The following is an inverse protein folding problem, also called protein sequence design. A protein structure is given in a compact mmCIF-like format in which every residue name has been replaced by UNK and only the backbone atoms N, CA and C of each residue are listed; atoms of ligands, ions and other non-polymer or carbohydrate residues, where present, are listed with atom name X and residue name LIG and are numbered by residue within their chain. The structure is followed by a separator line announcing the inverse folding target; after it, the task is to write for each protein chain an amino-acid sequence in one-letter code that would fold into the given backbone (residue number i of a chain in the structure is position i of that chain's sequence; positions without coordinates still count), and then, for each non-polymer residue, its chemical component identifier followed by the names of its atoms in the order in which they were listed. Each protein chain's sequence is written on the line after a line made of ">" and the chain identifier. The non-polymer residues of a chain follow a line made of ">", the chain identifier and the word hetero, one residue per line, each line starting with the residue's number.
data_IF_493336902935
#
_entry.id   IF_493336902935
#
_cell.length_a   1.000
_cell.length_b   1.000
_cell.length_c   1.000
_cell.angle_alpha   90.00
_cell.angle_beta   90.00
_cell.angle_gamma   90.00
#
_symmetry.space_group_name_H-M   'P 1'
#
loop_
_entity.id
_entity.type
_entity.pdbx_description
1 polymer ?
#
# COMPACT_ATOMS: atom_id res chain seq x y z
N UNK A 1 -11.09 -8.57 20.10
CA UNK A 1 -9.59 -7.24 19.94
C UNK A 1 -10.52 -6.34 18.80
N UNK A 2 -10.07 -4.89 19.11
CA UNK A 2 -10.36 -4.57 17.88
C UNK A 2 -9.55 -4.71 16.45
N UNK A 3 -9.72 -4.33 15.48
CA UNK A 3 -8.99 -4.32 14.15
C UNK A 3 -7.51 -3.95 13.89
N UNK A 4 -7.01 -2.56 15.06
CA UNK A 4 -6.05 -2.14 14.91
C UNK A 4 -4.94 -2.84 15.87
N UNK A 5 -5.67 -3.23 17.16
CA UNK A 5 -4.59 -3.90 18.02
C UNK A 5 -4.51 -5.39 17.46
N UNK A 6 -5.51 -6.25 16.63
CA UNK A 6 -5.01 -7.85 15.98
C UNK A 6 -4.12 -7.43 14.82
N UNK A 7 -4.08 -6.04 13.85
CA UNK A 7 -3.35 -6.10 12.50
C UNK A 7 -1.99 -5.80 13.44
N UNK A 8 -1.82 -5.02 14.60
CA UNK A 8 -0.53 -4.44 14.67
C UNK A 8 0.62 -5.56 15.81
N UNK A 9 -0.48 -6.48 16.41
CA UNK A 9 0.15 -7.68 16.93
C UNK A 9 0.66 -8.49 15.71
N UNK A 10 -0.29 -8.72 14.65
CA UNK A 10 0.07 -9.66 13.40
C UNK A 10 1.19 -8.99 12.73
N UNK A 11 1.45 -7.77 12.74
CA UNK A 11 2.66 -7.42 11.93
C UNK A 11 4.25 -7.40 12.65
N UNK A 12 3.59 -7.17 13.92
CA UNK A 12 4.90 -7.20 15.11
C UNK A 12 5.43 -8.91 15.08
N UNK A 13 4.76 -9.90 14.87
CA UNK A 13 5.10 -11.02 14.78
C UNK A 13 5.64 -11.38 13.65
N UNK A 14 5.11 -11.17 12.74
CA UNK A 14 5.32 -11.74 10.90
C UNK A 14 6.74 -10.75 10.20
N UNK A 15 6.80 -9.62 10.90
CA UNK A 15 7.38 -8.54 10.47
C UNK A 15 8.96 -9.33 10.31
N UNK A 16 9.74 -10.01 11.06
CA UNK A 16 10.96 -10.56 10.70
C UNK A 16 11.31 -11.78 9.38
N UNK A 17 10.01 -12.64 9.59
CA UNK A 17 9.88 -13.14 8.27
C UNK A 17 9.28 -12.83 7.15
N UNK A 18 8.80 -11.66 7.18
CA UNK A 18 8.09 -10.54 5.95
C UNK A 18 9.17 -10.39 5.43
N UNK A 19 10.00 -9.33 6.21
CA UNK A 19 11.43 -8.82 5.74
C UNK A 19 12.46 -9.28 4.72
N UNK A 20 12.33 -11.12 5.88
CA UNK A 20 13.39 -12.19 5.31
C UNK A 20 12.81 -12.56 3.94
N UNK A 21 11.76 -12.77 4.14
CA UNK A 21 11.24 -13.54 2.51
C UNK A 21 11.17 -12.52 1.30
N UNK A 22 10.93 -11.59 1.63
CA UNK A 22 10.78 -10.58 0.14
C UNK A 22 12.48 -9.51 0.25
N UNK A 23 12.85 -9.49 0.69
CA UNK A 23 14.33 -8.77 0.80
C UNK A 23 14.94 -8.82 -0.67
N UNK A 24 14.37 -9.72 -0.79
CA UNK A 24 15.66 -10.16 -2.26
C UNK A 24 14.75 -9.22 -3.41
N UNK A 25 13.73 -8.75 -3.65
CA UNK A 25 12.40 -8.18 -4.08
C UNK A 25 12.66 -6.64 -3.80
N UNK A 26 12.34 -6.66 -2.53
CA UNK A 26 12.09 -5.09 -1.81
C UNK A 26 13.48 -4.18 -1.35
N UNK A 27 14.89 -4.94 -1.08
CA UNK A 27 15.74 -4.55 -0.08
C UNK A 27 16.25 -3.45 -1.03
N UNK A 28 17.01 -4.12 -2.65
CA UNK A 28 17.76 -3.22 -2.88
C UNK A 28 17.21 -2.56 -4.27
N UNK A 29 16.11 -2.24 -4.72
CA UNK A 29 15.64 -1.47 -5.92
C UNK A 29 14.78 -0.71 -5.30
N UNK A 30 14.65 0.44 -5.09
CA UNK A 30 13.36 1.50 -4.46
C UNK A 30 12.71 1.75 -5.76
N UNK A 31 11.51 2.22 -5.31
CA UNK A 31 10.10 2.57 -6.60
C UNK A 31 9.81 1.63 -6.89
N UNK A 32 9.40 0.54 -6.47
CA UNK A 32 8.93 -1.06 -7.18
C UNK A 32 7.43 -0.84 -6.47
N UNK A 33 6.12 -1.12 -7.41
CA UNK A 33 4.91 -1.05 -6.89
C UNK A 33 4.40 -2.76 -6.89
N UNK A 34 4.04 -3.01 -5.97
CA UNK A 34 3.50 -4.14 -5.30
C UNK A 34 4.00 -5.35 -6.12
N UNK A 35 3.27 -6.91 -5.74
CA UNK A 35 3.91 -7.99 -5.60
C UNK A 35 4.57 -8.31 -7.10
N UNK A 36 4.53 -7.69 -7.91
CA UNK A 36 5.24 -7.80 -9.33
C UNK A 36 6.42 -7.16 -9.64
N UNK A 37 6.65 -6.09 -8.32
CA UNK A 37 7.58 -5.03 -8.50
C UNK A 37 7.86 -4.12 -9.59
N UNK A 38 6.92 -3.48 -10.34
CA UNK A 38 7.01 -2.66 -11.34
C UNK A 38 7.29 -1.42 -11.29
N UNK A 39 8.62 -1.23 -11.84
CA UNK A 39 9.05 0.27 -11.59
C UNK A 39 8.19 1.40 -11.92
N UNK A 40 8.20 2.36 -10.81
CA UNK A 40 7.51 3.70 -11.05
C UNK A 40 7.34 4.23 -12.39
N UNK A 41 9.35 4.29 -12.58
CA UNK A 41 9.63 4.82 -13.35
C UNK A 41 8.80 4.81 -15.10
N UNK A 42 8.39 3.50 -15.11
CA UNK A 42 7.05 2.49 -16.21
C UNK A 42 5.86 3.66 -15.70
N UNK A 43 5.31 3.73 -14.36
CA UNK A 43 4.06 3.77 -14.34
C UNK A 43 3.71 5.59 -14.57
N UNK A 44 5.05 6.36 -13.88
CA UNK A 44 4.76 7.81 -12.87
C UNK A 44 3.92 8.00 -12.11
N UNK A 45 3.39 6.94 -11.25
CA UNK A 45 2.37 7.30 -10.23
C UNK A 45 2.66 8.42 -9.08
N UNK A 46 4.20 8.75 -9.24
CA UNK A 46 4.12 9.39 -7.41
C UNK A 46 5.13 10.49 -8.27
N UNK A 47 5.43 10.52 -9.39
CA UNK A 47 6.24 11.74 -10.32
C UNK A 47 7.48 11.97 -9.62
N UNK A 48 8.04 13.52 -9.95
CA UNK A 48 8.80 14.50 -8.88
C UNK A 48 8.75 14.61 -7.77
N UNK A 49 9.45 14.27 -6.86
CA UNK A 49 9.33 14.10 -4.91
C UNK A 49 10.10 14.64 -4.37
N UNK A 50 10.93 15.88 -5.59
CA UNK A 50 12.28 16.48 -4.96
C UNK A 50 11.68 17.72 -4.57
N UNK A 51 12.08 17.64 -3.26
CA UNK A 51 11.54 18.81 -2.29
C UNK A 51 10.17 18.70 -1.88
N UNK A 52 9.41 17.80 -1.87
CA UNK A 52 8.49 17.75 -1.01
C UNK A 52 8.37 16.93 -0.44
N UNK A 53 7.09 17.59 0.55
CA UNK A 53 6.66 16.68 1.89
C UNK A 53 5.91 15.31 1.26
N UNK A 54 6.56 14.26 1.97
CA UNK A 54 5.96 12.84 1.52
C UNK A 54 5.41 12.10 2.58
N UNK A 55 4.73 11.59 3.13
CA UNK A 55 4.02 10.63 3.97
C UNK A 55 3.52 9.23 3.48
N UNK A 56 4.60 8.70 3.55
CA UNK A 56 4.61 6.95 3.88
C UNK A 56 3.27 6.14 4.29
N UNK A 57 2.64 5.94 4.25
CA UNK A 57 0.99 4.99 5.02
C UNK A 57 1.64 3.42 4.99
N UNK A 58 1.67 3.18 6.47
CA UNK A 58 2.38 1.26 6.25
C UNK A 58 3.32 1.39 5.50
N UNK A 59 4.69 2.51 5.78
CA UNK A 59 6.11 2.18 5.46
C UNK A 59 6.95 0.67 5.60
N UNK A 60 6.26 -0.35 6.09
CA UNK A 60 7.11 -1.30 7.17
C UNK A 60 8.63 -0.94 7.37
N UNK A 61 9.73 -1.95 6.44
CA UNK A 61 10.80 -1.89 6.72
C UNK A 61 11.64 -0.45 5.96
N UNK A 62 10.22 0.47 5.59
CA UNK A 62 11.00 1.70 4.71
C UNK A 62 11.97 1.92 3.61
N UNK A 63 11.58 0.66 2.87
CA UNK A 63 12.21 0.68 1.70
C UNK A 63 12.16 2.21 0.15
N UNK A 64 10.87 1.99 0.13
CA UNK A 64 10.02 3.06 -0.45
C UNK A 64 10.58 4.96 0.01
N UNK A 65 10.51 4.80 1.29
CA UNK A 65 10.91 6.10 2.30
C UNK A 65 11.99 6.53 2.51
N UNK A 66 12.92 5.40 2.37
CA UNK A 66 14.49 5.63 2.00
C UNK A 66 14.39 5.88 0.55
N UNK A 67 14.44 5.09 -0.92
CA UNK A 67 14.38 5.77 -1.68
C UNK A 67 14.47 7.03 -1.98
N UNK A 68 13.03 8.01 -1.61
CA UNK A 68 12.39 9.14 -2.09
C UNK A 68 13.21 10.08 -1.01
N UNK A 69 13.71 9.73 0.01
CA UNK A 69 14.55 10.55 0.59
C UNK A 69 15.91 11.01 0.24
N UNK A 70 16.38 9.49 -0.59
CA UNK A 70 17.58 9.93 -1.48
C UNK A 70 17.66 10.83 -2.79
N UNK A 71 16.33 11.14 -3.01
CA UNK A 71 15.79 11.91 -4.53
C UNK A 71 15.42 13.20 -3.86
N UNK A 72 15.42 13.18 -2.44
CA UNK A 72 15.16 14.73 -1.94
C UNK A 72 13.65 14.97 -1.88
N UNK A 73 13.69 13.88 -0.98
CA UNK A 73 11.71 14.24 -0.72
C UNK A 73 12.35 14.79 0.89
N UNK A 74 11.60 15.23 1.09
CA UNK A 74 10.94 15.20 3.18
C UNK A 74 10.57 13.90 3.38
N UNK A 75 10.24 12.91 3.64
CA UNK A 75 9.90 12.14 3.97
C UNK A 75 9.61 11.76 5.38
N UNK A 76 8.10 10.96 5.50
CA UNK A 76 7.75 10.32 7.08
C UNK A 76 7.06 9.35 6.96
N UNK A 77 7.61 8.33 7.08
CA UNK A 77 7.45 6.44 7.30
C UNK A 77 5.97 6.56 8.79
N UNK A 78 4.97 6.29 8.32
CA UNK A 78 4.33 5.70 9.43
C UNK A 78 4.29 3.94 9.05
N UNK A 79 4.18 3.50 10.49
CA UNK A 79 3.73 2.65 10.55
C UNK A 79 2.77 1.82 11.80
N UNK A 80 1.73 0.85 12.08
CA UNK A 80 1.44 0.78 12.96
C UNK A 80 2.16 -0.23 14.17
N UNK A 81 3.30 -1.23 13.11
CA UNK A 81 3.76 -2.11 13.83
C UNK A 81 5.40 -1.05 14.64
N UNK A 82 5.61 -1.84 15.71
CA UNK A 82 7.07 -1.19 16.20
C UNK A 82 7.95 -1.84 15.63
N UNK A 83 7.36 -3.37 15.18
CA UNK A 83 9.03 -4.44 15.00
C UNK A 83 8.98 -3.89 12.93
N UNK A 84 8.36 -3.24 12.41
CA UNK A 84 8.83 -3.00 11.20
C UNK A 84 9.28 -1.57 11.23
N UNK A 85 8.90 -0.37 12.32
CA UNK A 85 9.68 0.61 12.30
C UNK A 85 11.10 0.57 12.65
N UNK A 86 11.34 -0.83 13.62
CA UNK A 86 12.62 -1.13 14.11
C UNK A 86 13.54 -1.59 13.11
N UNK A 87 13.30 -2.08 12.11
CA UNK A 87 13.51 -2.79 10.98
C UNK A 87 14.07 -1.62 9.91
N UNK A 88 13.14 -0.41 9.70
CA UNK A 88 12.65 0.57 9.11
C UNK A 88 14.32 1.41 9.84
N UNK A 89 14.57 1.73 10.93
CA UNK A 89 15.46 2.41 11.31
C UNK A 89 16.97 1.72 11.29
N UNK A 90 16.50 0.18 11.51
CA UNK A 90 17.95 -0.49 10.68
C UNK A 90 18.62 -0.39 9.90
N UNK A 91 17.66 -0.38 8.94
CA UNK A 91 18.24 -0.24 7.17
C UNK A 91 18.23 1.51 6.81
N UNK A 92 17.69 2.16 7.57
CA UNK A 92 17.93 3.46 7.41
C UNK A 92 19.26 4.65 6.51
N UNK A 93 19.92 3.95 7.19
CA UNK A 93 21.88 3.91 6.44
C UNK A 93 22.01 5.84 6.15
N UNK A 94 22.17 6.56 5.87
CA UNK A 94 22.83 7.90 5.75
C UNK A 94 21.54 9.04 5.66
N UNK A 95 20.15 8.52 4.52
CA UNK A 95 19.22 9.24 4.31
C UNK A 95 18.27 9.15 5.54
N UNK A 96 18.70 9.97 6.07
CA UNK A 96 17.50 10.13 7.69
C UNK A 96 16.00 10.83 7.10
N UNK A 97 14.87 10.06 8.01
CA UNK A 97 13.62 10.79 8.13
C UNK A 97 13.26 10.17 9.48
N UNK A 98 12.21 10.59 9.77
CA UNK A 98 11.14 10.55 10.80
C UNK A 98 10.54 9.17 10.25
N UNK A 99 10.53 8.22 11.51
CA UNK A 99 9.38 7.24 11.47
C UNK A 99 8.37 7.50 12.73
N UNK A 100 7.33 7.22 12.76
CA UNK A 100 5.93 7.47 13.47
C UNK A 100 5.05 6.31 13.25
N UNK A 101 5.63 6.08 14.84
CA UNK A 101 4.05 4.75 15.10
C UNK A 101 2.72 5.45 15.17
N UNK A 102 2.10 4.96 14.74
CA UNK A 102 0.42 5.54 14.80
C UNK A 102 -0.20 5.12 13.71
N UNK A 103 -2.04 4.67 13.80
CA UNK A 103 -2.72 3.48 13.07
C UNK A 103 -3.02 4.87 11.88
N UNK A 104 -3.41 4.16 10.81
CA UNK A 104 -3.75 5.13 9.56
C UNK A 104 -4.57 5.45 9.89
N UNK A 105 -6.07 5.22 10.04
CA UNK A 105 -7.16 5.54 10.91
C UNK A 105 -7.09 6.96 11.53
N UNK A 106 -5.91 7.41 12.45
CA UNK A 106 -5.94 8.94 13.23
C UNK A 106 -4.51 8.99 13.15
N UNK A 107 -4.55 9.85 11.87
CA UNK A 107 -2.90 10.73 12.03
C UNK A 107 -2.39 11.57 12.22
N UNK A 108 -1.70 11.43 13.21
CA UNK A 108 -1.14 12.54 14.12
C UNK A 108 -0.52 13.73 13.55
N UNK A 109 -0.72 14.45 12.40
CA UNK A 109 -0.43 15.18 11.37
C UNK A 109 -1.11 16.40 11.58
N UNK A 110 -0.96 17.82 11.16
CA UNK A 110 -1.75 18.98 10.92
C UNK A 110 -2.20 18.81 9.87
N UNK A 111 -3.65 19.23 9.25
CA UNK A 111 -4.03 19.80 8.22
C UNK A 111 -2.99 20.04 7.22
N UNK A 112 -2.98 19.80 5.89
CA UNK A 112 -2.71 20.60 4.63
C UNK A 112 -1.07 20.53 4.93
N UNK A 113 -0.42 19.49 5.93
CA UNK A 113 1.00 19.16 5.69
C UNK A 113 1.90 18.54 4.81
N UNK A 114 1.11 17.83 3.66
CA UNK A 114 2.10 16.88 2.75
C UNK A 114 1.31 17.36 1.40
N UNK A 115 2.56 17.43 0.94
CA UNK A 115 2.22 17.35 -0.94
C UNK A 115 2.11 15.84 -1.57
N UNK A 116 2.38 14.93 -0.56
CA UNK A 116 2.11 13.63 -1.42
C UNK A 116 2.10 12.62 -0.21
N UNK A 117 1.00 12.07 0.06
CA UNK A 117 0.39 10.89 0.78
C UNK A 117 0.64 9.59 -0.14
N UNK A 118 1.20 8.70 0.26
CA UNK A 118 1.22 7.15 -0.77
C UNK A 118 1.37 5.61 -0.06
N UNK A 119 0.81 4.65 -0.18
CA UNK A 119 1.10 3.54 0.10
C UNK A 119 0.85 2.89 -0.97
N UNK A 120 1.84 1.24 -0.68
CA UNK A 120 1.88 0.57 -1.74
C UNK A 120 1.39 -0.89 -0.58
N UNK A 121 0.27 -1.24 -0.77
CA UNK A 121 -0.15 -2.85 0.28
C UNK A 121 0.09 -2.34 1.91
N UNK A 122 0.28 -0.71 1.79
CA UNK A 122 0.40 -0.46 3.50
C UNK A 122 -1.26 -0.04 4.32
N UNK A 123 -1.12 1.07 4.30
CA UNK A 123 -2.17 1.58 5.84
C UNK A 123 -3.55 1.48 4.93
N UNK A 124 -4.16 1.33 3.18
CA UNK A 124 -4.82 1.50 2.69
C UNK A 124 -5.52 -0.31 2.62
N UNK A 125 -4.25 -0.71 3.04
CA UNK A 125 -4.89 -2.15 2.93
C UNK A 125 -5.16 -3.28 4.23
N UNK A 126 -4.49 -2.18 5.13
CA UNK A 126 -4.35 -2.93 6.53
C UNK A 126 -5.40 -1.81 7.50
N UNK A 127 -5.87 -1.50 6.93
CA UNK A 127 -7.11 -0.27 7.73
C UNK A 127 -8.06 0.31 7.00
N UNK A 128 -9.57 0.59 7.90
CA UNK A 128 -10.88 1.13 6.75
C UNK A 128 -10.53 1.87 5.67
N UNK A 129 -11.22 1.70 4.82
CA UNK A 129 -10.94 2.73 3.72
C UNK A 129 -11.47 4.21 4.20
N UNK A 130 -12.66 3.90 4.45
CA UNK A 130 -13.73 4.80 4.67
C UNK A 130 -12.69 5.38 6.26
N UNK A 131 -12.17 5.72 7.21
CA UNK A 131 -11.37 6.10 7.88
C UNK A 131 -9.82 6.65 7.65
N UNK A 132 -9.23 5.77 6.79
CA UNK A 132 -8.16 6.38 6.44
C UNK A 132 -8.38 7.64 5.36
N UNK A 133 -8.97 7.25 4.06
CA UNK A 133 -8.93 8.13 3.28
C UNK A 133 -9.27 9.73 3.36
N UNK A 134 -10.66 9.99 4.42
CA UNK A 134 -10.97 11.15 4.99
C UNK A 134 -9.35 11.91 5.52
N UNK A 135 -8.56 11.15 6.84
CA UNK A 135 -7.51 11.36 7.23
C UNK A 135 -6.21 11.92 6.22
N UNK A 136 -6.04 11.30 5.09
CA UNK A 136 -4.96 11.54 4.05
C UNK A 136 -5.28 12.72 3.29
N UNK A 137 -6.89 12.72 3.14
CA UNK A 137 -7.29 13.95 2.52
C UNK A 137 -7.39 15.48 3.19
N UNK A 138 -7.31 15.31 4.59
CA UNK A 138 -6.79 16.55 5.50
C UNK A 138 -5.90 16.62 5.55
N UNK A 139 -4.99 15.36 5.80
CA UNK A 139 -3.03 16.46 5.67
C UNK A 139 -2.71 16.53 4.22
N UNK A 140 -3.25 16.29 3.19
CA UNK A 140 -2.54 16.92 1.97
C UNK A 140 -3.01 18.07 2.09
N UNK A 141 -2.55 19.07 1.51
CA UNK A 141 -2.82 20.42 1.34
C UNK A 141 -3.48 20.84 -0.20
N UNK A 142 -3.74 21.75 0.02
CA UNK A 142 -4.74 21.65 -1.44
C UNK A 142 -3.74 21.93 -2.96
N UNK A 143 -4.16 21.01 -3.94
CA UNK A 143 -3.13 20.22 -5.18
C UNK A 143 -2.21 19.05 -4.70
N UNK A 144 -2.21 18.84 -3.41
CA UNK A 144 -1.72 17.79 -3.15
C UNK A 144 -2.45 16.15 -3.37
N UNK A 145 -1.62 15.18 -3.14
CA UNK A 145 -1.98 13.96 -3.96
C UNK A 145 -1.83 12.54 -2.90
N UNK A 146 -3.23 11.82 -2.88
CA UNK A 146 -3.23 10.45 -2.56
C UNK A 146 -3.00 9.16 -4.02
N UNK A 147 -1.55 8.43 -3.44
CA UNK A 147 -1.41 7.76 -4.25
C UNK A 147 -1.33 6.49 -3.92
N UNK A 148 -2.30 5.47 -4.03
CA UNK A 148 -1.58 4.06 -3.61
C UNK A 148 -2.01 2.73 -4.55
N UNK A 149 -1.34 1.47 -3.67
CA UNK A 149 -1.69 0.59 -4.76
C UNK A 149 -2.30 -0.51 -3.43
N UNK A 150 -3.12 -1.22 -4.28
CA UNK A 150 -3.70 -2.35 -3.69
C UNK A 150 -4.24 -3.44 -4.22
N UNK A 151 -3.95 -4.91 -3.90
CA UNK A 151 -4.91 -5.53 -4.72
C UNK A 151 -6.34 -5.39 -5.24
N UNK A 152 -6.60 -6.17 -6.43
CA UNK A 152 -7.50 -5.39 -7.21
C UNK A 152 -9.15 -6.34 -6.72
N UNK A 153 -9.82 -5.62 -6.77
CA UNK A 153 -10.82 -6.58 -6.36
C UNK A 153 -11.35 -8.14 -7.49
N UNK A 154 -11.01 -8.10 -8.53
CA UNK A 154 -10.67 -8.86 -9.64
C UNK A 154 -10.30 -10.15 -8.76
N UNK A 155 -8.39 -9.97 -7.92
CA UNK A 155 -7.80 -10.63 -7.85
C UNK A 155 -8.48 -11.21 -6.47
N UNK A 156 -9.02 -11.04 -6.15
CA UNK A 156 -9.51 -10.84 -4.06
C UNK A 156 -10.85 -11.90 -4.92
N UNK A 157 -11.52 -11.70 -5.60
CA UNK A 157 -12.85 -12.45 -6.08
C UNK A 157 -12.22 -14.04 -6.81
N UNK A 158 -11.06 -13.69 -7.61
CA UNK A 158 -10.46 -15.23 -7.91
C UNK A 158 -9.98 -15.66 -6.68
N UNK A 159 -9.27 -15.16 -5.81
CA UNK A 159 -8.70 -15.96 -4.20
C UNK A 159 -9.67 -17.20 -4.31
N UNK A 160 -8.63 -18.05 -4.19
CA UNK A 160 -9.43 -19.32 -3.14
C UNK A 160 -8.36 -19.69 -2.19
N UNK A 161 -9.30 -19.05 -1.24
CA UNK A 161 -8.89 -19.20 0.28
C UNK A 161 -7.85 -20.89 0.55
N UNK A 162 -8.59 -21.87 0.37
CA UNK A 162 -8.39 -23.77 0.27
C UNK A 162 -7.13 -24.31 -0.49
N UNK A 163 -7.10 -22.82 -1.53
CA UNK A 163 -5.64 -23.53 -2.53
C UNK A 163 -4.58 -22.71 -2.15
N UNK A 164 -5.12 -21.41 -1.36
CA UNK A 164 -3.88 -20.38 -1.05
C UNK A 164 -3.42 -19.49 -2.92
N UNK A 165 -4.32 -19.51 -3.57
CA UNK A 165 -3.93 -18.65 -4.62
C UNK A 165 -4.79 -18.41 -5.44
N UNK A 166 -4.99 -17.53 -6.44
CA UNK A 166 -5.33 -16.75 -7.22
C UNK A 166 -5.95 -18.11 -8.29
N UNK A 167 -7.07 -17.83 -8.97
CA UNK A 167 -7.66 -18.79 -9.95
C UNK A 167 -8.32 -17.63 -10.88
N UNK A 168 -9.34 -18.56 -12.09
CA UNK A 168 -9.30 -17.74 -13.08
C UNK A 168 -11.18 -17.69 -12.78
N UNK A 169 -11.51 -18.92 -11.41
CA UNK A 169 -12.76 -18.68 -10.90
C UNK A 169 -12.94 -18.09 -10.06
N UNK A 170 -14.55 -16.96 -10.05
CA UNK A 170 -15.02 -16.74 -9.07
C UNK A 170 -15.60 -16.78 -7.79
N UNK A 171 -14.17 -17.03 -6.72
CA UNK A 171 -14.71 -17.88 -5.90
C UNK A 171 -15.17 -16.88 -4.42
N UNK A 172 -15.25 -15.20 -4.35
CA UNK A 172 -15.93 -14.20 -3.82
C UNK A 172 -16.83 -13.79 -4.56
N UNK A 173 -17.61 -12.90 -3.26
CA UNK A 173 -18.98 -12.15 -3.69
C UNK A 173 -17.77 -11.06 -3.84
N UNK A 174 -17.98 -10.37 -5.51
CA UNK A 174 -17.71 -9.07 -5.40
C UNK A 174 -18.06 -8.29 -4.73
N UNK A 175 -19.49 -7.66 -4.24
CA UNK A 175 -20.08 -6.79 -3.60
C UNK A 175 -20.21 -7.13 -2.12
N UNK A 176 -19.13 -8.10 -1.51
CA UNK A 176 -19.29 -8.40 -0.12
C UNK A 176 -17.41 -8.42 0.02
N UNK A 177 -16.65 -7.89 -0.57
CA UNK A 177 -15.17 -7.88 -0.39
C UNK A 177 -14.73 -7.15 0.53
N UNK A 178 -15.80 -5.84 1.51
CA UNK A 178 -14.88 -4.87 2.32
C UNK A 178 -13.96 -5.41 3.25
N UNK A 179 -14.18 -5.93 4.27
CA UNK A 179 -13.26 -7.31 4.96
C UNK A 179 -12.76 -8.35 4.61
N UNK A 180 -11.71 -8.64 4.65
CA UNK A 180 -11.00 -10.03 4.88
C UNK A 180 -9.90 -10.33 5.80
N UNK A 181 -10.97 -11.65 6.63
CA UNK A 181 -10.10 -12.49 7.67
C UNK A 181 -8.76 -12.93 6.96
N UNK A 182 -7.89 -12.27 7.79
CA UNK A 182 -6.15 -13.01 7.77
C UNK A 182 -6.37 -13.82 8.96
N UNK A 183 -4.67 -14.35 8.81
CA UNK A 183 -4.31 -15.21 9.94
C UNK A 183 -4.10 -14.13 11.20
N UNK A 184 -4.06 -15.71 12.46
CA UNK A 184 -3.87 -14.85 13.60
C UNK A 184 -5.02 -13.88 14.04
N UNK A 185 -6.24 -13.83 13.48
CA UNK A 185 -7.13 -12.84 13.59
C UNK A 185 -6.79 -11.54 13.11
N UNK A 186 -6.01 -10.95 12.23
CA UNK A 186 -5.85 -10.22 11.51
C UNK A 186 -6.88 -9.61 10.28
N UNK A 187 -6.77 -8.47 9.92
CA UNK A 187 -7.91 -8.12 9.12
C UNK A 187 -7.25 -7.09 7.78
N UNK A 188 -7.48 -7.43 6.89
CA UNK A 188 -7.28 -6.72 5.46
C UNK A 188 -8.53 -6.08 4.93
N UNK A 189 -8.26 -5.28 4.03
CA UNK A 189 -9.77 -4.52 3.53
C UNK A 189 -9.51 -4.44 2.80
N UNK A 190 -10.32 -4.56 1.12
CA UNK A 190 -10.60 -4.51 -0.24
C UNK A 190 -12.33 -4.19 -0.53
N UNK A 191 -11.93 -3.19 -1.50
CA UNK A 191 -13.23 -2.24 -1.75
C UNK A 191 -13.51 -2.84 -3.62
N UNK A 192 -14.75 -2.63 -3.94
CA UNK A 192 -15.21 -2.35 -5.35
C UNK A 192 -14.36 -1.15 -6.35
N UNK A 193 -14.13 -1.31 -7.43
CA UNK A 193 -13.64 0.15 -8.07
C UNK A 193 -15.20 1.31 -7.66
N UNK A 194 -16.36 0.52 -7.78
CA UNK A 194 -17.07 1.48 -7.03
C UNK A 194 -17.35 2.49 -6.15
N UNK A 195 -16.95 1.26 -4.87
CA UNK A 195 -17.09 2.00 -3.63
C UNK A 195 -15.44 2.61 -3.46
N UNK A 196 -14.43 2.14 -3.97
CA UNK A 196 -13.41 3.32 -3.77
C UNK A 196 -13.80 4.33 -4.52
N UNK A 197 -13.90 4.91 -5.50
CA UNK A 197 -14.74 6.10 -6.41
C UNK A 197 -14.98 6.73 -5.68
N UNK A 198 -16.07 6.24 -4.44
CA UNK A 198 -17.65 6.67 -3.81
C UNK A 198 -16.76 7.02 -2.69
N UNK A 199 -15.51 6.67 -1.72
CA UNK A 199 -14.87 6.89 -1.03
C UNK A 199 -14.37 8.05 -0.73
N UNK A 200 -13.27 7.80 -1.84
CA UNK A 200 -12.27 9.32 -2.40
C UNK A 200 -12.97 10.39 -2.72
N UNK A 201 -13.93 10.21 -3.55
CA UNK A 201 -15.10 11.40 -3.66
C UNK A 201 -15.72 11.67 -2.41
N UNK A 202 -16.45 11.12 -1.38
CA UNK A 202 -16.56 11.57 -0.10
C UNK A 202 -15.94 12.41 0.58
N UNK A 203 -14.37 11.64 0.37
CA UNK A 203 -13.48 12.59 1.07
C UNK A 203 -13.16 13.76 0.07
N UNK A 204 -13.51 14.73 -0.66
CA UNK A 204 -13.46 15.46 -1.59
C UNK A 204 -12.24 15.35 -2.41
N UNK A 205 -11.74 14.30 -3.02
CA UNK A 205 -10.71 14.18 -3.84
C UNK A 205 -11.16 13.85 -4.98
N UNK A 206 -10.15 14.22 -6.10
CA UNK A 206 -10.50 14.14 -7.50
C UNK A 206 -9.61 12.47 -8.03
N UNK A 207 -10.59 12.18 -8.36
CA UNK A 207 -9.82 10.74 -9.19
C UNK A 207 -8.65 10.90 -10.25
N UNK A 208 -7.44 11.10 -10.73
CA UNK A 208 -7.15 11.40 -12.01
C UNK A 208 -6.84 10.50 -12.41
N UNK A 209 -6.16 8.91 -12.04
CA UNK A 209 -6.11 7.87 -12.88
C UNK A 209 -6.42 6.40 -11.72
N UNK A 210 -7.09 5.93 -12.88
CA UNK A 210 -6.28 4.20 -12.24
C UNK A 210 -6.07 3.25 -12.85
N UNK A 211 -4.70 2.93 -12.10
CA UNK A 211 -3.39 2.46 -13.29
C UNK A 211 -3.89 0.78 -12.93
N UNK A 212 -4.02 -0.35 -13.94
CA UNK A 212 -4.35 -1.61 -13.65
C UNK A 212 -2.45 -2.06 -14.15
N UNK A 213 -1.47 -2.37 -13.08
CA UNK A 213 -0.18 -2.68 -13.33
C UNK A 213 -0.07 -3.85 -14.24
N UNK A 214 0.40 -3.60 -14.95
CA UNK A 214 0.59 -5.41 -15.97
C UNK A 214 2.55 -5.17 -16.06
N UNK A 215 2.54 -6.57 -15.10
CA UNK A 215 4.18 -7.19 -15.10
C UNK A 215 4.63 -7.47 -16.58
N UNK A 216 5.66 -6.98 -16.55
CA UNK A 216 6.54 -7.53 -18.04
C UNK A 216 6.55 -8.63 -18.54
N UNK A 217 6.92 -9.50 -19.66
CA UNK A 217 7.31 -10.62 -19.61
C UNK A 217 7.77 -11.69 -18.83
N UNK A 218 7.31 -12.28 -18.53
CA UNK A 218 8.18 -13.44 -17.64
C UNK A 218 8.10 -13.01 -16.57
N UNK A 219 7.68 -11.90 -15.94
CA UNK A 219 7.55 -11.67 -14.48
C UNK A 219 6.42 -12.35 -13.87
N UNK A 220 6.98 -12.81 -12.87
CA UNK A 220 6.16 -13.92 -11.64
C UNK A 220 5.95 -12.69 -10.40
N UNK A 221 4.50 -13.39 -9.89
CA UNK A 221 4.32 -12.63 -8.46
C UNK A 221 5.70 -13.29 -7.34
N UNK A 222 6.02 -12.02 -6.94
CA UNK A 222 7.54 -11.93 -5.96
C UNK A 222 6.66 -12.41 -4.94
N UNK A 223 5.35 -12.17 -4.06
CA UNK A 223 4.81 -12.45 -2.65
C UNK A 223 4.39 -13.67 -2.94
N UNK A 224 3.52 -14.05 -3.89
CA UNK A 224 2.88 -15.73 -3.85
C UNK A 224 3.10 -16.47 -4.70
N UNK A 225 4.12 -17.29 -4.92
CA UNK A 225 4.66 -18.30 -6.11
C UNK A 225 3.49 -19.09 -6.33
N UNK A 226 2.88 -19.56 -5.26
CA UNK A 226 1.60 -20.67 -5.43
C UNK A 226 0.87 -20.13 -6.73
N UNK A 227 0.90 -18.51 -7.27
CA UNK A 227 -0.18 -18.04 -8.19
C UNK A 227 -0.09 -18.36 -9.65
N UNK A 228 -0.31 -18.54 -10.49
CA UNK A 228 -0.44 -18.86 -11.73
C UNK A 228 0.71 -18.00 -12.28
N UNK A 229 1.39 -18.62 -13.05
CA UNK A 229 2.61 -17.18 -13.17
C UNK A 229 2.67 -16.18 -14.27
N UNK A 230 1.56 -16.40 -15.07
CA UNK A 230 1.08 -15.85 -16.11
C UNK A 230 -0.93 -15.40 -15.49
N UNK A 231 -1.13 -15.37 -14.40
CA UNK A 231 -2.25 -14.88 -14.30
C UNK A 231 -2.25 -13.37 -14.22
N UNK A 232 -1.21 -12.44 -13.66
CA UNK A 232 -1.32 -11.27 -13.63
C UNK A 232 -0.99 -10.70 -14.75
N UNK A 233 -0.56 -11.23 -15.77
CA UNK A 233 -0.52 -10.86 -17.47
C UNK A 233 -1.61 -10.84 -18.02
N UNK A 234 -2.36 -11.51 -17.69
CA UNK A 234 -3.90 -11.60 -18.53
C UNK A 234 -5.18 -10.76 -17.68
N UNK A 235 -4.94 -10.70 -16.05
CA UNK A 235 -6.30 -10.05 -15.61
C UNK A 235 -5.42 -9.10 -14.40
N UNK A 236 -6.03 -7.73 -14.13
CA UNK A 236 -5.53 -7.06 -13.33
C UNK A 236 -5.35 -7.65 -11.44
N UNK A 237 -4.15 -8.04 -11.54
CA UNK A 237 -3.77 -8.06 -10.03
C UNK A 237 -3.69 -7.11 -8.73
N UNK A 238 -3.78 -5.88 -9.49
CA UNK A 238 -3.44 -4.41 -8.33
C UNK A 238 -4.21 -3.83 -9.39
N UNK A 239 -4.30 -2.54 -8.00
CA UNK A 239 -5.13 -1.47 -8.67
C UNK A 239 -4.15 -0.31 -8.07
N UNK A 240 -3.59 0.49 -8.81
CA UNK A 240 -2.75 1.54 -8.71
C UNK A 240 -3.88 2.69 -8.53
N UNK A 241 -4.15 3.68 -7.33
CA UNK A 241 -5.01 4.80 -7.63
C UNK A 241 -4.16 6.36 -7.62
N UNK A 242 -4.46 6.91 -8.66
CA UNK A 242 -3.66 8.81 -8.38
C UNK A 242 -4.96 9.33 -8.47
N UNK A 243 -4.87 9.97 -7.00
CA UNK A 243 -5.77 10.84 -6.81
C UNK A 243 -5.21 12.28 -6.43
N UNK A 244 -5.92 13.87 -6.30
CA UNK A 244 -5.30 15.25 -6.04
C UNK A 244 -6.75 15.38 -5.01
N UNK A 245 -6.24 16.69 -4.13
CA UNK A 245 -7.14 17.33 -3.44
C UNK A 245 -6.86 18.57 -4.68
N UNK A 246 -8.41 19.00 -4.95
CA UNK A 246 -8.37 20.30 -5.46
C UNK A 246 -8.08 21.65 -5.00
#
# INVERSE_FOLDING_TARGET
>A
MDSISANRQFWNQFSSTYQHKHDPQIGATPRLWGTYAIPDAHLHALGNVTGKRVLELGCGAGQWSRALAAEGATVVGLDLSEAQLDAAARAMGVARYPLVQGAAEHLPFAADSFDLVFCDYGGLSWAPPHLVVPQAARILRPGGRLVFNVASPWFEACYDEAAGQVTTTLRQHYFGLDTIAEDQGAVSYQLTYGDWIRVLRGAGLVVDDLIEPRPGPGTANGYNQTDPPDWGHRWPAEALWVTHKP
#
